data_IF_206580401527
#
_entry.id   IF_206580401527
#
_cell.length_a   1.000
_cell.length_b   1.000
_cell.length_c   1.000
_cell.angle_alpha   90.00
_cell.angle_beta   90.00
_cell.angle_gamma   90.00
#
_symmetry.space_group_name_H-M   'P 1'
#
loop_
_entity.id
_entity.type
_entity.pdbx_description
1 polymer ?
#
# COMPACT_ATOMS: atom_id res chain seq x y z
N UNK A 1 10.20 -38.50 -1.20
CA UNK A 1 10.58 -36.91 -1.65
C UNK A 1 9.14 -36.79 -3.07
N UNK A 2 8.22 -36.80 -2.41
CA UNK A 2 6.82 -36.50 -3.60
C UNK A 2 6.99 -35.17 -4.35
N UNK A 3 7.29 -35.11 -5.78
CA UNK A 3 7.01 -34.06 -7.00
C UNK A 3 5.69 -33.60 -6.91
N UNK A 4 4.66 -33.14 -6.13
CA UNK A 4 3.48 -32.50 -6.59
C UNK A 4 3.60 -31.26 -7.72
N UNK A 5 3.17 -32.08 -8.56
CA UNK A 5 2.97 -31.22 -10.24
C UNK A 5 2.05 -30.41 -9.63
N UNK A 6 2.10 -29.22 -9.73
CA UNK A 6 0.63 -28.13 -9.54
C UNK A 6 0.20 -27.96 -10.78
N UNK A 7 -0.68 -28.61 -11.06
CA UNK A 7 -1.61 -29.24 -11.95
C UNK A 7 -2.58 -29.67 -11.94
N UNK A 8 -3.11 -29.15 -10.99
CA UNK A 8 -4.77 -29.25 -10.74
C UNK A 8 -5.36 -28.48 -9.80
N UNK A 9 -5.18 -26.97 -10.29
CA UNK A 9 -5.98 -25.84 -10.34
C UNK A 9 -6.89 -25.13 -11.90
N UNK A 10 -7.34 -26.42 -11.99
CA UNK A 10 -8.55 -26.00 -12.99
C UNK A 10 -9.96 -25.26 -12.59
N UNK A 11 -9.94 -24.81 -11.11
CA UNK A 11 -10.82 -23.38 -10.71
C UNK A 11 -10.17 -23.22 -9.26
N UNK A 12 -8.95 -22.74 -9.19
CA UNK A 12 -8.01 -22.29 -8.38
C UNK A 12 -8.82 -21.34 -7.17
N UNK A 13 -8.94 -21.27 -5.57
CA UNK A 13 -9.66 -20.77 -4.89
C UNK A 13 -8.84 -19.48 -4.85
N UNK A 14 -9.82 -18.37 -4.26
CA UNK A 14 -8.67 -17.38 -3.65
C UNK A 14 -7.66 -17.39 -2.69
N UNK A 15 -7.77 -18.44 -1.90
CA UNK A 15 -6.32 -19.11 -0.57
C UNK A 15 -6.04 -19.92 -1.23
N UNK A 16 -5.83 -20.59 -2.13
CA UNK A 16 -5.21 -21.32 -3.24
C UNK A 16 -3.78 -20.28 -3.58
N UNK A 17 -4.57 -19.31 -4.23
CA UNK A 17 -3.63 -18.56 -4.99
C UNK A 17 -3.15 -17.33 -3.96
N UNK A 18 -3.15 -17.12 -3.20
CA UNK A 18 -2.89 -16.33 -2.04
C UNK A 18 -1.90 -16.94 -1.01
N UNK A 19 -2.27 -18.36 -1.06
CA UNK A 19 -1.22 -19.10 0.08
C UNK A 19 0.19 -19.69 -1.04
N UNK A 20 0.09 -20.15 -2.20
CA UNK A 20 1.11 -19.98 -3.55
C UNK A 20 1.97 -18.87 -3.73
N UNK A 21 1.44 -17.84 -3.72
CA UNK A 21 1.86 -16.56 -3.85
C UNK A 21 2.64 -16.07 -2.44
N UNK A 22 1.93 -16.08 -1.46
CA UNK A 22 2.71 -16.03 -0.14
C UNK A 22 4.04 -16.89 -0.29
N UNK A 23 4.07 -17.82 -0.17
CA UNK A 23 4.78 -19.05 -0.07
C UNK A 23 6.16 -18.83 -1.22
N UNK A 24 5.62 -18.36 -2.30
CA UNK A 24 7.30 -18.23 -3.04
C UNK A 24 7.42 -17.06 -2.45
N UNK A 25 7.11 -16.09 -2.03
CA UNK A 25 7.48 -14.85 -2.11
C UNK A 25 8.54 -15.22 -0.72
N UNK A 26 8.01 -16.11 0.37
CA UNK A 26 8.61 -16.39 1.63
C UNK A 26 10.24 -17.33 1.11
N UNK A 27 9.58 -17.90 0.04
CA UNK A 27 11.01 -18.74 -0.28
C UNK A 27 11.98 -17.82 -1.16
N UNK A 28 11.33 -17.04 -2.61
CA UNK A 28 12.18 -16.19 -3.16
C UNK A 28 13.40 -15.43 -3.14
N UNK A 29 12.07 -14.46 -2.22
CA UNK A 29 11.78 -12.98 -1.68
C UNK A 29 11.15 -12.31 -3.30
N UNK A 30 11.27 -11.29 -4.00
CA UNK A 30 10.04 -10.67 -4.98
C UNK A 30 10.02 -11.52 -6.35
N UNK A 31 8.95 -11.80 -5.99
CA UNK A 31 7.87 -12.44 -6.83
C UNK A 31 6.95 -11.98 -8.26
N UNK A 32 6.57 -12.16 -8.94
CA UNK A 32 5.44 -11.35 -9.80
C UNK A 32 3.92 -11.87 -9.43
N UNK A 33 2.98 -10.84 -8.98
CA UNK A 33 1.85 -11.23 -9.18
C UNK A 33 1.10 -12.08 -9.79
N UNK A 34 1.48 -11.44 -11.26
CA UNK A 34 0.77 -12.13 -12.73
C UNK A 34 0.97 -13.81 -12.80
N UNK A 35 2.08 -14.17 -11.86
CA UNK A 35 2.24 -15.59 -12.51
C UNK A 35 1.74 -16.43 -11.07
N UNK A 36 0.90 -15.91 -10.28
CA UNK A 36 -0.07 -16.11 -9.16
C UNK A 36 -1.99 -16.34 -10.38
N UNK A 37 -2.06 -15.44 -10.84
CA UNK A 37 -3.45 -15.07 -11.14
C UNK A 37 -4.00 -16.40 -12.52
N UNK A 38 -5.36 -17.10 -11.76
CA UNK A 38 -6.05 -17.53 -13.14
C UNK A 38 -5.68 -17.00 -14.25
N UNK A 39 -6.31 -17.79 -15.35
CA UNK A 39 -6.91 -16.89 -16.73
C UNK A 39 -7.49 -15.80 -16.82
N UNK A 40 -7.55 -14.74 -17.48
CA UNK A 40 -8.68 -13.34 -17.54
C UNK A 40 -9.93 -13.62 -17.72
N UNK A 41 -10.12 -14.84 -18.18
CA UNK A 41 -11.55 -15.62 -18.96
C UNK A 41 -12.24 -16.41 -17.63
N UNK A 42 -11.40 -16.15 -16.04
CA UNK A 42 -11.71 -17.55 -15.17
C UNK A 42 -12.86 -15.92 -14.48
N UNK A 43 -13.94 -16.69 -13.47
CA UNK A 43 -14.93 -16.48 -13.19
C UNK A 43 -14.51 -15.50 -11.98
N UNK A 44 -13.60 -15.80 -10.59
CA UNK A 44 -12.83 -15.90 -9.83
C UNK A 44 -11.54 -14.06 -10.11
N UNK A 45 -11.22 -13.72 -11.62
CA UNK A 45 -10.29 -13.40 -11.80
C UNK A 45 -9.79 -11.95 -11.18
N UNK A 46 -10.69 -10.88 -11.12
CA UNK A 46 -11.04 -9.93 -10.57
C UNK A 46 -10.89 -9.69 -8.60
N UNK A 47 -11.59 -10.80 -8.19
CA UNK A 47 -11.77 -11.12 -6.91
C UNK A 47 -10.22 -11.63 -6.50
N UNK A 48 -9.41 -12.47 -7.22
CA UNK A 48 -8.09 -12.92 -6.72
C UNK A 48 -7.34 -12.19 -7.10
N UNK A 49 -7.23 -11.41 -8.02
CA UNK A 49 -6.18 -10.24 -9.32
C UNK A 49 -6.33 -9.37 -7.55
N UNK A 50 -7.53 -9.00 -6.82
CA UNK A 50 -7.82 -7.57 -6.14
C UNK A 50 -6.74 -8.19 -4.47
N UNK A 51 -7.19 -9.03 -4.10
CA UNK A 51 -6.66 -9.80 -3.23
C UNK A 51 -5.11 -9.89 -3.05
N UNK A 52 -4.48 -10.50 -4.25
CA UNK A 52 -3.28 -10.50 -4.19
C UNK A 52 -2.62 -9.42 -4.68
N UNK A 53 -3.00 -8.37 -5.30
CA UNK A 53 -2.29 -7.06 -5.16
C UNK A 53 -2.36 -6.03 -3.50
N UNK A 54 -3.46 -6.74 -2.97
CA UNK A 54 -3.64 -6.12 -1.83
C UNK A 54 -2.39 -6.42 -0.97
N UNK A 55 -2.67 -8.05 -1.00
CA UNK A 55 -1.68 -8.71 0.07
C UNK A 55 0.23 -8.08 -0.65
N UNK A 56 0.63 -7.84 -1.93
CA UNK A 56 1.70 -7.31 -2.48
C UNK A 56 1.52 -5.51 -2.09
N UNK A 57 0.94 -5.14 -1.83
CA UNK A 57 0.73 -3.69 -1.35
C UNK A 57 1.10 -4.03 0.06
N UNK A 58 0.89 -4.68 0.84
CA UNK A 58 1.26 -4.60 2.71
C UNK A 58 2.90 -4.75 2.05
N UNK A 59 3.17 -5.72 1.78
CA UNK A 59 5.01 -5.95 1.42
C UNK A 59 5.62 -4.96 1.38
N UNK A 60 4.76 -4.20 -0.23
CA UNK A 60 5.33 -3.07 -0.69
C UNK A 60 5.65 -1.82 0.40
N UNK A 61 4.38 -1.39 1.22
CA UNK A 61 4.51 -0.68 2.06
C UNK A 61 5.92 -0.91 3.48
N UNK A 62 5.82 -2.22 3.73
CA UNK A 62 6.72 -2.53 4.75
C UNK A 62 8.34 -2.67 4.49
N UNK A 63 8.59 -2.69 3.02
CA UNK A 63 9.64 -2.35 2.69
C UNK A 63 10.25 -0.98 1.71
N UNK A 64 9.03 -0.08 2.27
CA UNK A 64 8.90 1.37 2.37
C UNK A 64 9.10 2.14 0.72
N UNK A 65 7.98 0.76 0.19
CA UNK A 65 8.02 1.41 -1.59
C UNK A 65 6.60 1.91 -1.75
N UNK A 66 6.71 3.07 -1.84
CA UNK A 66 5.88 4.26 -1.64
C UNK A 66 4.73 4.54 -3.08
N UNK A 67 5.32 3.64 -3.91
CA UNK A 67 5.04 3.80 -5.23
C UNK A 67 4.35 3.09 -5.77
N UNK A 68 4.06 1.89 -5.48
CA UNK A 68 3.51 0.40 -5.37
C UNK A 68 2.36 0.35 -6.03
N UNK A 69 0.95 1.05 -5.56
CA UNK A 69 0.28 1.51 -6.27
C UNK A 69 0.01 1.89 -7.76
N UNK A 70 0.67 3.02 -7.97
CA UNK A 70 0.78 3.67 -9.49
C UNK A 70 1.24 2.45 -10.08
N UNK A 71 2.63 1.60 -9.52
CA UNK A 71 2.94 0.22 -10.47
C UNK A 71 2.23 -0.80 -10.59
N UNK A 72 1.03 -0.73 -9.88
CA UNK A 72 0.35 -2.24 -9.52
C UNK A 72 -0.31 -1.58 -11.03
N UNK A 73 -1.65 -0.47 -10.85
CA UNK A 73 -2.17 0.35 -11.87
C UNK A 73 -1.76 0.37 -12.93
N UNK A 74 -0.53 0.43 -13.38
CA UNK A 74 0.17 0.13 -14.67
C UNK A 74 0.03 -1.21 -15.38
N UNK A 75 0.73 -2.10 -14.21
CA UNK A 75 0.91 -3.49 -14.65
C UNK A 75 -0.39 -4.22 -14.67
N UNK A 76 -1.52 -3.63 -13.81
CA UNK A 76 -3.56 -4.52 -13.96
C UNK A 76 -4.00 -3.71 -15.24
N UNK A 77 -4.20 -3.48 -16.36
CA UNK A 77 -5.15 -2.53 -16.75
C UNK A 77 -6.51 -3.03 -16.49
N UNK A 78 -6.66 -4.21 -16.18
CA UNK A 78 -8.33 -4.76 -16.18
C UNK A 78 -8.73 -4.69 -14.71
N UNK A 79 -7.83 -4.06 -13.60
CA UNK A 79 -8.42 -4.14 -12.66
C UNK A 79 -8.90 -2.21 -12.36
N UNK A 80 -7.91 -1.49 -12.86
CA UNK A 80 -7.93 -0.31 -13.20
C UNK A 80 -9.26 0.14 -13.73
N UNK A 81 -9.64 -0.75 -15.28
CA UNK A 81 -11.24 -0.62 -15.83
C UNK A 81 -12.69 -0.94 -14.70
N UNK A 82 -12.03 -1.56 -14.21
CA UNK A 82 -12.96 -2.51 -13.08
C UNK A 82 -13.05 -1.05 -11.64
N UNK A 83 -14.18 -0.42 -11.89
CA UNK A 83 -14.31 0.58 -10.51
C UNK A 83 -14.48 0.10 -9.13
N UNK A 84 -15.27 -0.91 -9.37
CA UNK A 84 -14.93 -1.61 -7.98
C UNK A 84 -13.72 -2.30 -7.30
N UNK A 85 -13.02 -2.97 -8.32
CA UNK A 85 -11.69 -4.06 -8.53
C UNK A 85 -10.70 -2.26 -7.48
N UNK A 86 -10.92 -1.34 -8.52
CA UNK A 86 -9.98 -0.07 -8.30
C UNK A 86 -10.10 0.25 -7.09
N UNK A 87 -11.75 0.36 -6.52
CA UNK A 87 -12.19 1.08 -5.23
C UNK A 87 -10.95 0.54 -4.09
N UNK A 88 -11.42 -1.29 -4.50
CA UNK A 88 -10.78 -1.83 -3.16
C UNK A 88 -9.53 -2.03 -3.04
N UNK A 89 -8.41 -1.86 -4.28
CA UNK A 89 -7.29 -1.35 -3.95
C UNK A 89 -7.08 -0.37 -3.46
N UNK A 90 -7.50 0.95 -4.00
CA UNK A 90 -7.03 2.17 -3.45
C UNK A 90 -7.28 2.61 -2.11
N UNK A 91 -8.27 1.83 -1.53
CA UNK A 91 -8.96 1.99 -0.02
C UNK A 91 -7.52 1.36 0.73
N UNK A 92 -7.14 0.19 -0.11
CA UNK A 92 -5.71 -0.53 0.77
C UNK A 92 -4.95 0.02 0.90
N UNK A 93 -4.31 0.67 -0.20
CA UNK A 93 -3.05 1.80 -0.32
C UNK A 93 -3.46 2.91 1.13
N UNK A 94 -4.96 3.20 0.79
CA UNK A 94 -5.02 4.39 1.80
C UNK A 94 -4.43 4.22 3.30
N UNK A 95 -5.20 2.89 3.55
CA UNK A 95 -5.18 2.33 5.06
C UNK A 95 -4.04 2.51 5.77
N UNK A 96 -3.07 1.85 4.13
CA UNK A 96 -1.31 1.28 4.28
C UNK A 96 -0.82 2.64 4.69
N UNK A 97 -1.46 3.85 3.85
CA UNK A 97 -0.31 5.04 4.14
C UNK A 97 -1.11 6.00 5.81
N UNK A 98 -2.02 5.47 5.35
CA UNK A 98 -2.29 5.88 7.34
C UNK A 98 -1.78 5.16 8.77
N UNK A 99 -1.73 3.72 8.33
CA UNK A 99 -0.74 2.97 9.20
C UNK A 99 0.88 3.64 9.16
N UNK A 100 1.50 3.68 8.01
CA UNK A 100 2.94 4.12 8.00
C UNK A 100 2.67 5.90 8.36
N UNK A 101 1.85 6.83 8.62
CA UNK A 101 1.94 8.07 8.82
C UNK A 101 2.20 8.90 7.59
N UNK A 102 1.62 8.63 6.40
CA UNK A 102 1.75 9.32 5.17
C UNK A 102 -0.22 10.08 5.03
N UNK A 103 0.41 11.62 5.39
CA UNK A 103 -0.83 12.40 5.41
C UNK A 103 -1.04 12.79 3.86
N UNK A 104 -1.90 11.59 3.50
CA UNK A 104 -2.85 11.68 1.98
C UNK A 104 -3.89 11.16 2.77
N UNK A 105 -4.59 11.98 2.11
CA UNK A 105 -6.39 12.32 2.93
C UNK A 105 -7.32 11.39 1.38
N UNK A 106 -8.48 11.14 1.66
CA UNK A 106 -9.21 10.04 0.80
C UNK A 106 -9.26 11.25 -0.72
N UNK A 107 -9.62 12.50 -0.25
CA UNK A 107 -9.77 13.51 -1.32
C UNK A 107 -8.44 13.16 -2.57
N UNK A 108 -7.40 13.11 -2.30
CA UNK A 108 -6.50 12.52 -3.30
C UNK A 108 -6.82 11.03 -4.43
N UNK A 109 -7.21 10.43 -3.62
CA UNK A 109 -7.86 8.95 -4.71
C UNK A 109 -8.69 9.51 -5.58
N UNK A 110 -10.07 10.06 -4.75
CA UNK A 110 -10.77 10.78 -5.45
C UNK A 110 -10.57 11.55 -6.51
N UNK A 111 -9.90 12.15 -6.23
CA UNK A 111 -9.93 13.49 -7.16
C UNK A 111 -8.47 12.81 -8.63
N UNK A 112 -7.68 12.27 -8.29
CA UNK A 112 -6.61 11.22 -9.29
C UNK A 112 -7.43 10.25 -9.90
N UNK A 113 -7.75 9.13 -9.22
CA UNK A 113 -8.03 8.54 -9.86
C UNK A 113 -9.80 7.67 -9.62
N UNK A 114 -10.93 8.83 -9.50
CA UNK A 114 -12.31 8.77 -9.66
C UNK A 114 -12.92 7.93 -8.73
N UNK A 115 -12.36 7.05 -7.68
CA UNK A 115 -12.76 6.38 -6.55
C UNK A 115 -13.75 7.33 -5.92
N UNK A 116 -14.77 6.43 -5.23
CA UNK A 116 -16.15 6.29 -4.37
C UNK A 116 -14.75 6.36 -3.05
N UNK A 117 -14.79 7.26 -2.14
CA UNK A 117 -14.40 7.65 -1.01
C UNK A 117 -15.20 7.95 0.28
N UNK A 118 -16.66 8.04 0.04
CA UNK A 118 -17.20 8.66 1.06
C UNK A 118 -17.47 7.38 2.32
N UNK A 119 -17.11 6.34 2.01
CA UNK A 119 -17.19 5.41 3.68
C UNK A 119 -15.64 5.39 3.64
N UNK A 120 -15.15 5.72 3.28
CA UNK A 120 -13.37 5.60 4.15
C UNK A 120 -13.21 6.10 5.21
N UNK A 121 -13.36 7.13 5.78
CA UNK A 121 -13.29 8.14 7.17
C UNK A 121 -13.90 7.24 8.22
N UNK A 122 -14.62 6.34 8.02
CA UNK A 122 -15.26 5.30 9.21
C UNK A 122 -14.64 4.31 10.10
N UNK A 123 -13.50 3.95 9.11
CA UNK A 123 -12.39 2.95 9.33
C UNK A 123 -11.43 3.43 9.96
N UNK A 124 -10.48 4.66 10.10
CA UNK A 124 -9.75 4.98 11.11
C UNK A 124 -10.27 5.59 12.02
N UNK A 125 -11.26 6.35 12.85
CA UNK A 125 -12.18 6.63 13.57
C UNK A 125 -12.52 5.64 14.74
N UNK A 126 -12.47 4.12 13.85
CA UNK A 126 -13.04 3.30 15.16
C UNK A 126 -12.29 2.46 16.34
N UNK A 127 -10.64 2.88 15.90
CA UNK A 127 -9.75 2.83 16.55
C UNK A 127 -9.50 3.88 17.94
N UNK A 128 -10.31 4.54 17.80
CA UNK A 128 -10.12 5.33 19.01
C UNK A 128 -11.39 5.32 19.72
N UNK A 129 -11.25 4.03 20.38
CA UNK A 129 -12.75 3.77 21.75
C UNK A 129 -11.78 5.15 22.82
N UNK A 130 -12.62 5.84 22.63
CA UNK A 130 -13.25 6.90 23.91
C UNK A 130 -12.84 6.10 25.04
N UNK A 131 -11.88 6.15 25.71
CA UNK A 131 -11.61 5.78 27.21
C UNK A 131 -12.87 6.91 27.98
N UNK A 132 -13.81 6.30 27.53
CA UNK A 132 -14.50 7.22 28.84
C UNK A 132 -13.90 7.34 30.03
N UNK A 133 -13.33 8.55 30.22
CA UNK A 133 -13.37 9.28 31.46
C UNK A 133 -15.01 9.09 31.53
N UNK A 134 -15.27 8.30 32.62
CA UNK A 134 -16.27 8.83 33.43
C UNK A 134 -15.59 9.93 35.09
N UNK A 135 -15.90 10.90 34.83
CA UNK A 135 -16.16 11.96 36.16
C UNK A 135 -17.89 11.04 36.34
N UNK A 136 -17.50 10.94 37.79
CA UNK A 136 -18.70 11.32 38.53
C UNK A 136 -19.88 9.96 39.01
N UNK A 137 -19.62 9.40 39.26
CA UNK A 137 -20.57 8.76 40.58
C UNK A 137 -19.92 8.98 42.17
N UNK A 138 -20.05 9.80 42.81
CA UNK A 138 -20.07 10.33 44.16
C UNK A 138 -20.03 9.08 45.16
N UNK A 139 -19.17 8.23 45.27
CA UNK A 139 -19.04 7.84 46.87
C UNK A 139 -18.77 8.50 47.78
N UNK A 140 -19.62 8.67 48.61
CA UNK A 140 -19.90 9.49 49.85
C UNK A 140 -19.41 8.20 51.07
N UNK A 141 -17.83 8.74 51.75
CA UNK A 141 -18.12 8.48 53.09
C UNK A 141 -17.29 7.17 53.21
N UNK A 142 -16.06 7.03 53.32
CA UNK A 142 -15.06 6.18 53.73
C UNK A 142 -14.50 6.65 54.32
N UNK A 143 -13.59 7.34 55.64
CA UNK A 143 -12.18 7.89 56.60
C UNK A 143 -11.34 6.22 56.61
N UNK A 144 -10.29 6.81 55.59
CA UNK A 144 -9.00 6.47 56.69
C UNK A 144 -7.90 7.59 56.20
N UNK A 145 -7.11 7.28 57.33
CA UNK A 145 -5.95 8.55 57.87
C UNK A 145 -5.16 8.40 57.36
N UNK A 146 -4.35 9.52 56.65
CA UNK A 146 -3.31 9.82 56.41
C UNK A 146 -2.33 9.07 56.06
N UNK A 147 -0.93 9.57 55.11
CA UNK A 147 0.15 9.64 54.94
C UNK A 147 0.65 10.68 54.02
N UNK A 148 1.46 11.29 54.40
CA UNK A 148 1.89 12.61 54.33
C UNK A 148 2.54 12.90 52.91
N UNK A 149 2.45 14.24 52.22
CA UNK A 149 3.00 15.15 50.64
C UNK A 149 4.39 15.53 51.72
N UNK A 150 5.49 15.30 51.19
CA UNK A 150 6.41 16.02 51.36
C UNK A 150 7.58 14.81 50.45
N UNK A 151 8.63 15.37 49.91
CA UNK A 151 8.99 16.61 48.71
C UNK A 151 9.99 16.44 48.09
N UNK A 152 10.40 17.44 47.47
CA UNK A 152 11.50 17.70 46.65
C UNK A 152 11.86 16.87 45.32
N UNK A 153 12.56 17.24 43.89
CA UNK A 153 13.47 18.45 43.92
C UNK A 153 13.34 18.79 43.15
N UNK A 154 13.20 19.96 42.66
CA UNK A 154 13.62 20.92 41.57
C UNK A 154 15.19 20.45 40.86
N UNK A 155 15.57 20.47 39.99
CA UNK A 155 17.04 20.00 39.76
C UNK A 155 16.93 20.04 37.98
N UNK A 156 17.22 21.52 37.21
CA UNK A 156 18.54 21.91 37.31
C UNK A 156 19.51 21.59 36.12
N UNK A 157 19.26 22.42 34.99
CA UNK A 157 20.26 22.19 34.32
C UNK A 157 20.54 21.16 33.14
N UNK A 158 20.34 21.02 31.76
CA UNK A 158 21.85 21.60 30.89
C UNK A 158 20.99 22.26 29.30
N UNK A 159 21.69 23.45 30.02
CA UNK A 159 21.92 24.20 28.51
C UNK A 159 22.85 23.48 27.54
N UNK A 160 23.18 23.80 26.79
CA UNK A 160 24.33 23.58 25.73
C UNK A 160 25.13 22.20 25.61
N UNK A 161 24.59 21.85 23.83
CA UNK A 161 25.49 21.23 23.58
C UNK A 161 24.45 21.18 21.91
N UNK A 162 25.83 22.28 21.19
CA UNK A 162 26.62 22.30 19.99
C UNK A 162 25.49 21.57 18.38
N UNK A 163 24.51 22.70 17.49
CA UNK A 163 24.74 23.16 16.52
C UNK A 163 25.96 22.64 15.90
N UNK A 164 25.93 21.48 15.09
CA UNK A 164 26.05 21.44 13.83
C UNK A 164 25.58 20.07 13.05
N UNK A 165 24.94 20.31 11.64
CA UNK A 165 24.91 19.12 10.90
C UNK A 165 26.10 18.75 10.07
N UNK A 166 26.42 17.90 9.81
CA UNK A 166 27.70 17.52 8.22
C UNK A 166 27.40 17.79 7.16
N UNK A 167 27.63 18.42 6.54
CA UNK A 167 27.84 19.58 5.27
C UNK A 167 27.55 17.76 4.21
N UNK A 168 26.81 18.40 2.94
CA UNK A 168 27.27 17.21 2.28
C UNK A 168 28.03 17.45 1.49
N UNK A 169 29.10 16.44 1.13
CA UNK A 169 30.28 16.66 0.64
C UNK A 169 29.84 16.17 -0.72
N UNK A 170 30.38 16.57 -1.79
CA UNK A 170 30.50 16.41 -3.59
C UNK A 170 29.41 15.80 -3.98
N UNK A 171 28.63 16.80 -4.71
CA UNK A 171 28.60 16.25 -5.82
C UNK A 171 29.86 16.11 -7.25
N UNK A 172 29.61 14.88 -7.50
CA UNK A 172 31.03 14.81 -8.75
C UNK A 172 29.39 14.59 -9.49
N UNK A 173 29.41 15.88 -10.49
CA UNK A 173 29.22 16.07 -11.97
C UNK A 173 29.67 15.37 -12.81
N UNK A 174 29.37 13.97 -13.26
CA UNK A 174 29.93 13.08 -14.56
C UNK A 174 29.39 13.85 -15.21
N UNK A 175 29.99 14.57 -15.90
CA UNK A 175 30.16 15.30 -17.31
C UNK A 175 30.31 14.35 -18.55
N UNK A 176 29.43 14.51 -19.37
CA UNK A 176 29.77 14.05 -21.14
C UNK A 176 30.19 12.56 -21.37
N UNK A 177 29.02 11.97 -21.78
CA UNK A 177 29.23 11.71 -23.29
C UNK A 177 28.40 12.30 -24.92
N UNK A 178 28.16 13.08 -25.02
CA UNK A 178 27.59 13.21 -26.54
C UNK A 178 28.14 12.14 -27.69
N UNK A 179 27.84 11.40 -27.87
CA UNK A 179 28.32 10.99 -29.44
C UNK A 179 27.10 10.53 -30.27
N UNK A 180 26.79 11.56 -31.45
CA UNK A 180 26.40 10.76 -32.80
C UNK A 180 24.80 10.30 -32.74
N UNK A 181 24.78 10.98 -33.48
CA UNK A 181 23.23 10.98 -34.66
C UNK A 181 23.62 10.33 -35.78
N UNK A 182 22.79 9.70 -36.55
CA UNK A 182 21.49 9.52 -37.32
C UNK A 182 21.69 8.41 -38.18
N UNK A 183 21.34 7.45 -38.22
CA UNK A 183 20.86 6.46 -39.36
C UNK A 183 19.74 5.74 -39.03
N UNK A 184 18.88 4.74 -39.88
CA UNK A 184 18.25 5.24 -40.86
C UNK A 184 16.91 4.69 -40.72
N UNK A 185 15.59 5.36 -40.91
CA UNK A 185 14.78 4.56 -42.17
C UNK A 185 14.42 3.29 -42.13
N UNK A 186 13.12 3.33 -41.76
CA UNK A 186 11.84 2.38 -41.95
C UNK A 186 10.48 3.08 -41.79
N UNK A 187 9.86 3.18 -43.39
CA UNK A 187 8.96 3.38 -44.12
C UNK A 187 7.57 2.56 -42.99
N UNK A 188 6.20 3.41 -42.82
CA UNK A 188 5.21 3.57 -42.78
C UNK A 188 4.79 2.30 -43.53
N UNK A 189 3.51 1.49 -42.58
CA UNK A 189 2.37 1.17 -42.93
C UNK A 189 1.54 1.66 -41.87
N UNK A 190 0.37 2.25 -42.61
CA UNK A 190 -0.69 2.79 -41.88
C UNK A 190 -1.93 1.45 -42.04
N UNK A 191 -2.29 0.79 -41.45
CA UNK A 191 -3.32 -0.65 -41.29
C UNK A 191 -4.66 -0.39 -40.53
N UNK A 192 -5.13 0.52 -40.62
CA UNK A 192 -6.74 1.24 -40.01
C UNK A 192 -7.64 -0.19 -40.33
N UNK A 193 -7.90 -1.32 -39.55
CA UNK A 193 -8.81 -1.44 -40.00
C UNK A 193 -9.84 -1.79 -38.63
N UNK A 194 -10.90 -0.33 -38.43
CA UNK A 194 -12.07 -0.62 -37.85
C UNK A 194 -12.53 -2.65 -38.16
N UNK A 195 -13.30 -2.69 -37.28
CA UNK A 195 -14.23 -3.74 -37.62
C UNK A 195 -15.46 -3.34 -36.46
N UNK A 196 -16.43 -2.91 -38.01
CA UNK A 196 -17.75 -2.88 -37.38
C UNK A 196 -18.77 -3.40 -36.74
N UNK A 197 -19.57 -2.75 -35.29
CA UNK A 197 -20.78 -3.49 -35.09
C UNK A 197 -21.69 -3.85 -36.25
N UNK A 198 -22.36 -5.08 -36.14
CA UNK A 198 -23.51 -5.47 -36.70
C UNK A 198 -24.05 -6.62 -35.81
N UNK A 199 -25.35 -6.17 -35.37
CA UNK A 199 -26.73 -6.48 -35.08
C UNK A 199 -26.85 -7.95 -34.74
#
# INVERSE_FOLDING_TARGET
>A
MSTESPSNLQDPTLDDCVEAYESARAEMGTVQVQDFLPTLHHPRYHEIAVELLRVDLEYAWRNGEKDAFDQHLLAFPTVRQNPESLSQIAYEDYRLRQQFGDPVGPDYYRDRYGVVVSDWDDASSRDSVEVANTPDEAVDGLSHAGLSYTGLSDDGLSDDELTEPPRPLHDTATQFQTASSPSELVDIVPGSRFLNFEV
#
